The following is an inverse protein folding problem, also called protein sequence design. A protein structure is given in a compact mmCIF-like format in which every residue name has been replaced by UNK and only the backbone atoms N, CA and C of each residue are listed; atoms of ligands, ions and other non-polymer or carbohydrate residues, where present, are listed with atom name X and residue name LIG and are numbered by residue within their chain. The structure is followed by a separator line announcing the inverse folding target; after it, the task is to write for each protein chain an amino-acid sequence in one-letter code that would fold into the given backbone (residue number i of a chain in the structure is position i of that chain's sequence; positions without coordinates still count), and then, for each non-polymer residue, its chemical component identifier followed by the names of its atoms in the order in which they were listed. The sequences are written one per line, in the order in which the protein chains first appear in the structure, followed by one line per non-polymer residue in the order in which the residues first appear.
data_IF_507899905960
#
_entry.id   IF_507899905960
#
_cell.length_a   1.000
_cell.length_b   1.000
_cell.length_c   1.000
_cell.angle_alpha   90.00
_cell.angle_beta   90.00
_cell.angle_gamma   90.00
#
_symmetry.space_group_name_H-M   'P 1'
#
loop_
_entity.id
_entity.type
_entity.pdbx_description
1 polymer ?
#
# COMPACT_ATOMS: atom_id res chain seq x y z
N UNK A 1 10.76 7.72 -19.16
CA UNK A 1 10.23 8.66 -17.69
C UNK A 1 8.89 8.68 -18.08
N UNK A 2 8.20 9.04 -16.67
CA UNK A 2 6.38 8.92 -16.98
C UNK A 2 6.47 10.05 -16.94
N UNK A 3 4.79 10.40 -18.22
CA UNK A 3 3.69 11.51 -18.35
C UNK A 3 3.20 11.44 -16.95
N UNK A 4 3.33 12.66 -16.02
CA UNK A 4 2.91 13.04 -14.65
C UNK A 4 1.97 13.91 -15.44
N UNK A 5 1.37 15.15 -16.29
CA UNK A 5 0.34 15.16 -16.71
C UNK A 5 -0.61 14.46 -17.18
N UNK A 6 -0.30 13.43 -17.98
CA UNK A 6 -0.95 12.18 -18.22
C UNK A 6 -1.59 11.61 -17.18
N UNK A 7 -0.94 11.36 -16.00
CA UNK A 7 -1.14 10.27 -14.60
C UNK A 7 -2.34 11.82 -13.90
N UNK A 8 -2.07 12.94 -13.81
CA UNK A 8 -2.91 13.55 -13.25
C UNK A 8 -4.19 13.88 -13.43
N UNK A 9 -4.16 14.08 -14.83
CA UNK A 9 -5.43 14.10 -15.96
C UNK A 9 -6.65 12.78 -15.54
N UNK A 10 -5.62 11.70 -15.11
CA UNK A 10 -6.77 9.99 -15.18
C UNK A 10 -7.13 10.73 -13.51
N UNK A 11 -6.36 10.77 -12.72
CA UNK A 11 -6.31 11.15 -11.31
C UNK A 11 -7.49 12.26 -10.57
N UNK A 12 -8.14 12.96 -11.61
CA UNK A 12 -8.73 13.50 -11.32
C UNK A 12 -10.28 13.36 -12.18
N UNK A 13 -10.40 11.51 -12.23
CA UNK A 13 -11.55 10.61 -12.72
C UNK A 13 -11.78 10.02 -11.82
N UNK A 14 -11.06 9.79 -10.33
CA UNK A 14 -11.15 8.66 -9.48
C UNK A 14 -11.65 9.04 -7.91
N UNK A 15 -12.23 8.64 -7.57
CA UNK A 15 -11.94 9.24 -6.26
C UNK A 15 -11.45 9.97 -4.83
N UNK A 16 -10.22 10.11 -5.25
CA UNK A 16 -9.13 10.59 -4.36
C UNK A 16 -9.74 11.42 -3.80
N UNK A 17 -9.01 11.75 -2.67
CA UNK A 17 -8.85 13.01 -1.54
C UNK A 17 -7.99 14.08 -2.17
N UNK A 18 -6.93 13.73 -2.16
CA UNK A 18 -5.64 14.45 -2.38
C UNK A 18 -4.55 13.63 -3.03
N UNK A 19 -3.40 13.71 -4.01
CA UNK A 19 -2.07 13.30 -4.32
C UNK A 19 -0.93 14.74 -4.08
N UNK A 20 -0.16 13.61 -4.29
CA UNK A 20 1.27 14.36 -4.12
C UNK A 20 2.57 13.49 -4.97
N UNK A 21 3.32 14.32 -5.29
CA UNK A 21 4.24 13.40 -5.62
C UNK A 21 5.41 13.88 -4.92
N UNK A 22 5.97 12.49 -4.38
CA UNK A 22 6.96 12.82 -3.44
C UNK A 22 8.57 12.46 -3.82
N UNK A 23 9.60 12.48 -3.50
CA UNK A 23 10.78 11.71 -3.55
C UNK A 23 10.64 10.56 -2.42
N UNK A 24 11.15 9.84 -2.79
CA UNK A 24 11.56 8.89 -1.76
C UNK A 24 12.37 8.80 -0.50
N UNK A 25 13.38 9.73 -0.66
CA UNK A 25 14.26 10.17 0.67
C UNK A 25 13.00 10.83 1.28
N UNK A 26 11.92 11.14 1.17
CA UNK A 26 11.10 11.79 2.16
C UNK A 26 10.65 10.65 3.14
N UNK A 27 10.17 9.53 2.67
CA UNK A 27 9.98 8.84 3.70
C UNK A 27 10.76 8.47 4.60
N UNK A 28 9.93 8.18 5.94
CA UNK A 28 10.83 8.01 7.16
C UNK A 28 10.08 6.24 7.37
N UNK A 29 11.32 5.79 7.96
CA UNK A 29 11.33 4.26 8.05
C UNK A 29 11.77 4.36 9.94
N UNK A 30 11.00 3.49 10.28
CA UNK A 30 11.64 3.72 12.17
C UNK A 30 11.02 2.04 12.75
N UNK A 31 12.27 1.96 13.21
CA UNK A 31 12.03 0.36 14.05
C UNK A 31 10.62 0.34 15.18
N UNK A 32 10.23 1.64 15.34
CA UNK A 32 8.89 2.26 16.35
C UNK A 32 8.25 1.44 15.80
N UNK A 33 7.45 1.85 14.85
CA UNK A 33 6.33 1.40 13.36
C UNK A 33 6.75 -0.48 13.77
N UNK A 34 7.69 -0.82 13.87
CA UNK A 34 7.81 -2.04 13.65
C UNK A 34 7.32 -3.03 15.08
N UNK A 35 7.88 -2.40 16.26
CA UNK A 35 7.53 -3.05 17.19
C UNK A 35 6.21 -2.69 17.79
N UNK A 36 5.73 -1.81 17.12
CA UNK A 36 4.10 -1.77 17.46
C UNK A 36 2.93 -2.63 16.44
N UNK A 37 3.85 -3.29 15.51
CA UNK A 37 3.71 -4.28 14.30
C UNK A 37 3.38 -5.44 15.05
N UNK A 38 4.70 -5.73 15.79
CA UNK A 38 4.88 -6.72 16.64
C UNK A 38 4.32 -7.05 17.88
N UNK A 39 3.78 -5.76 18.64
CA UNK A 39 3.07 -5.81 20.47
C UNK A 39 1.53 -5.47 19.81
N UNK A 40 1.00 -4.82 19.13
CA UNK A 40 -0.05 -4.50 19.11
C UNK A 40 -0.91 -4.94 18.57
N UNK A 41 -0.45 -4.68 16.90
CA UNK A 41 -1.20 -5.38 16.02
C UNK A 41 -1.44 -6.70 15.28
N UNK A 42 -2.50 -6.67 15.57
CA UNK A 42 -3.12 -8.62 15.33
C UNK A 42 -2.99 -9.19 13.68
N UNK A 43 -2.83 -8.50 12.87
CA UNK A 43 -2.39 -8.47 11.73
C UNK A 43 -0.81 -9.13 11.03
N UNK A 44 0.11 -8.88 12.70
CA UNK A 44 1.18 -9.71 12.50
C UNK A 44 1.44 -11.14 12.47
N UNK A 45 2.56 -11.31 11.44
CA UNK A 45 2.64 -12.94 11.46
C UNK A 45 1.54 -13.53 10.60
N UNK A 46 0.33 -12.90 9.99
CA UNK A 46 -0.69 -13.28 9.42
C UNK A 46 -1.00 -12.98 8.29
N UNK A 47 -0.14 -12.09 7.06
CA UNK A 47 0.20 -12.10 5.79
C UNK A 47 1.52 -12.03 5.10
N UNK A 48 1.10 -12.15 3.54
CA UNK A 48 3.12 -11.86 2.93
C UNK A 48 3.40 -10.30 3.10
N UNK A 49 2.16 -9.66 3.08
CA UNK A 49 2.42 -8.45 3.29
C UNK A 49 2.68 -7.32 4.84
N UNK A 50 2.82 -8.44 5.57
CA UNK A 50 2.80 -7.81 6.71
C UNK A 50 4.19 -8.63 7.64
N UNK A 51 4.89 -7.97 8.91
CA UNK A 51 5.60 -8.51 9.41
C UNK A 51 5.43 -9.70 10.28
N UNK A 52 6.54 -10.71 10.21
CA UNK A 52 7.59 -10.64 9.40
C UNK A 52 8.75 -10.81 8.09
N UNK A 53 6.95 -11.54 7.36
CA UNK A 53 6.89 -12.33 6.00
C UNK A 53 7.61 -11.42 5.19
N UNK A 54 7.24 -10.30 5.17
CA UNK A 54 7.08 -8.74 4.47
C UNK A 54 8.75 -8.23 4.09
N UNK A 55 9.54 -8.76 5.24
CA UNK A 55 11.01 -8.92 5.61
C UNK A 55 11.55 -7.47 6.93
N UNK A 56 12.63 -7.15 7.14
CA UNK A 56 13.32 -6.14 7.63
C UNK A 56 12.90 -4.86 7.62
N UNK A 57 13.16 -3.82 8.45
CA UNK A 57 13.17 -2.70 8.08
C UNK A 57 13.83 -2.30 7.08
N UNK A 58 15.05 -2.60 6.83
CA UNK A 58 15.96 -1.98 6.23
C UNK A 58 15.75 -2.48 5.10
N UNK A 59 15.65 -3.76 4.89
CA UNK A 59 14.96 -4.40 3.44
C UNK A 59 14.02 -3.78 2.85
N UNK A 60 12.55 -3.24 3.54
CA UNK A 60 11.56 -2.84 3.45
C UNK A 60 11.99 -1.13 2.69
N UNK A 61 13.05 -0.70 3.61
CA UNK A 61 13.42 0.73 3.18
C UNK A 61 14.45 1.06 2.18
N UNK A 62 15.71 -0.37 1.75
CA UNK A 62 15.83 -0.31 0.26
C UNK A 62 15.39 -0.58 -0.61
N UNK A 63 14.06 -1.22 -0.97
CA UNK A 63 13.12 -1.46 -1.54
C UNK A 63 12.80 -0.29 -2.09
N UNK A 64 12.16 0.39 -1.08
CA UNK A 64 11.47 2.02 -1.44
C UNK A 64 12.29 3.09 -1.54
N UNK A 65 13.52 2.80 -1.65
CA UNK A 65 14.48 4.04 -1.93
C UNK A 65 15.30 3.86 -3.42
N UNK A 66 14.81 2.18 -3.61
CA UNK A 66 15.57 1.76 -5.44
C UNK A 66 14.52 2.74 -6.35
N UNK A 67 13.45 3.49 -6.16
CA UNK A 67 12.49 4.08 -6.92
C UNK A 67 12.89 5.31 -6.18
N UNK A 68 12.87 6.13 -7.28
CA UNK A 68 13.31 7.69 -7.44
C UNK A 68 12.28 8.57 -6.73
N UNK A 69 10.76 8.33 -6.85
CA UNK A 69 9.75 8.92 -6.55
C UNK A 69 8.18 8.26 -6.45
N UNK A 70 7.65 8.54 -5.72
CA UNK A 70 6.60 8.22 -5.19
C UNK A 70 5.11 8.78 -5.02
N UNK A 71 4.35 8.21 -5.78
CA UNK A 71 2.83 8.84 -5.74
C UNK A 71 2.38 8.65 -4.33
N UNK A 72 2.09 9.70 -3.81
CA UNK A 72 1.02 9.53 -2.33
C UNK A 72 -0.57 9.79 -2.62
N UNK A 73 -1.21 9.49 -2.64
CA UNK A 73 -2.83 9.52 -2.61
C UNK A 73 -3.38 8.99 -0.92
N UNK A 74 -4.33 9.83 -0.97
CA UNK A 74 -5.57 9.73 0.08
C UNK A 74 -7.07 9.76 -0.52
N UNK A 75 -7.93 9.10 -0.11
CA UNK A 75 -9.05 9.04 -0.02
C UNK A 75 -10.05 8.61 1.59
N UNK A 76 -11.38 9.52 1.07
CA UNK A 76 -12.03 9.51 2.43
C UNK A 76 -13.10 8.71 2.20
N UNK A 77 -13.70 8.11 3.23
CA UNK A 77 -15.08 7.58 3.64
C UNK A 77 -15.57 7.49 4.69
N UNK A 78 -17.10 8.05 4.55
CA UNK A 78 -17.91 8.14 5.42
C UNK A 78 -17.88 7.03 6.51
N UNK A 79 -17.99 7.12 7.49
CA UNK A 79 -18.65 6.05 8.31
C UNK A 79 -19.50 6.45 9.18
N UNK A 80 -20.65 5.73 10.29
CA UNK A 80 -21.56 6.14 10.39
C UNK A 80 -20.48 6.19 12.24
N UNK A 81 -20.15 5.56 12.76
CA UNK A 81 -19.11 5.50 13.85
C UNK A 81 -17.65 5.18 14.01
N UNK A 82 -16.85 6.53 13.86
CA UNK A 82 -15.75 6.00 14.05
C UNK A 82 -14.97 4.91 14.88
N UNK A 83 -15.31 5.01 15.87
CA UNK A 83 -14.92 3.77 16.70
C UNK A 83 -15.96 2.62 16.43
N UNK A 84 -16.46 2.24 15.57
CA UNK A 84 -16.85 1.02 15.12
C UNK A 84 -15.91 0.29 14.14
N UNK A 85 -14.96 -0.35 15.11
CA UNK A 85 -14.05 -1.18 14.16
C UNK A 85 -14.00 -1.83 12.99
N UNK A 86 -15.21 -2.57 12.25
CA UNK A 86 -15.62 -3.54 11.56
C UNK A 86 -15.83 -2.53 10.91
N UNK A 87 -16.47 -1.53 10.59
CA UNK A 87 -17.11 -0.51 9.73
C UNK A 87 -15.78 0.35 9.01
N UNK A 88 -14.88 0.35 10.08
CA UNK A 88 -13.98 1.13 9.76
C UNK A 88 -12.90 0.28 8.94
N UNK A 89 -12.75 -0.97 9.39
CA UNK A 89 -11.73 -1.68 8.78
C UNK A 89 -12.30 -2.30 7.12
N UNK A 90 -13.68 -1.71 6.74
CA UNK A 90 -14.32 -2.45 5.76
C UNK A 90 -14.29 -1.01 4.59
N UNK A 91 -13.56 -0.18 4.80
CA UNK A 91 -13.25 0.74 4.19
C UNK A 91 -12.20 1.01 3.47
N UNK A 92 -10.93 -0.27 3.92
CA UNK A 92 -9.82 -0.84 3.19
C UNK A 92 -9.71 -1.19 1.79
N UNK A 93 -11.17 -2.36 1.46
CA UNK A 93 -11.24 -3.22 0.26
C UNK A 93 -11.21 -1.99 -0.59
N UNK A 94 -12.13 -0.58 -0.83
CA UNK A 94 -12.41 -0.25 -1.98
C UNK A 94 -10.96 0.97 -1.86
N UNK A 95 -10.26 1.42 -1.18
CA UNK A 95 -9.20 1.88 -1.30
C UNK A 95 -8.08 1.19 -1.75
N UNK A 96 -7.80 -0.56 -1.39
CA UNK A 96 -7.02 -1.01 -1.95
C UNK A 96 -7.47 -1.25 -3.60
N UNK A 97 -8.14 -1.59 -3.86
CA UNK A 97 -8.70 -1.41 -5.01
C UNK A 97 -8.46 0.03 -5.94
N UNK A 98 -8.77 1.19 -5.60
CA UNK A 98 -8.32 2.09 -5.98
C UNK A 98 -7.04 2.35 -6.23
N UNK A 99 -5.72 2.16 -5.14
CA UNK A 99 -4.15 2.12 -5.03
C UNK A 99 -4.12 0.86 -6.39
N UNK A 100 -4.18 -0.09 -6.83
CA UNK A 100 -4.06 -0.80 -7.34
C UNK A 100 -4.47 -0.69 -9.09
N UNK A 101 -5.64 0.50 -9.56
CA UNK A 101 -6.36 0.82 -10.31
C UNK A 101 -4.92 2.06 -10.91
N UNK A 102 -4.07 2.96 -9.59
CA UNK A 102 -3.86 3.77 -9.92
C UNK A 102 -1.94 3.51 -10.51
N UNK A 103 -1.81 2.02 -9.24
CA UNK A 103 -0.75 1.71 -10.21
C UNK A 103 -0.48 0.82 -11.33
N UNK A 104 -1.77 0.38 -11.54
CA UNK A 104 -1.97 -0.17 -13.41
C UNK A 104 -2.18 0.86 -14.07
N UNK A 105 -2.28 2.19 -13.73
CA UNK A 105 -2.32 3.12 -14.60
C UNK A 105 -0.91 3.43 -14.99
N UNK A 106 0.02 3.81 -13.86
CA UNK A 106 1.21 3.84 -13.74
C UNK A 106 2.21 3.51 -14.46
N UNK A 107 2.02 1.78 -14.29
CA UNK A 107 2.71 0.65 -14.87
C UNK A 107 2.21 0.54 -16.49
N UNK A 108 1.14 1.26 -17.07
CA UNK A 108 0.81 0.93 -18.30
C UNK A 108 1.93 1.95 -19.03
N UNK A 109 2.31 2.80 -18.40
CA UNK A 109 3.26 3.66 -19.37
C UNK A 109 5.17 3.18 -19.36
N UNK A 110 5.03 1.81 -19.16
CA UNK A 110 6.45 1.06 -19.18
C UNK A 110 7.23 1.59 -18.00
N UNK A 111 6.40 1.86 -17.18
CA UNK A 111 8.02 2.34 -15.55
C UNK A 111 7.60 1.05 -14.84
N UNK A 112 8.53 0.37 -13.92
CA UNK A 112 8.36 -0.51 -12.61
C UNK A 112 7.42 0.43 -11.78
N UNK A 113 6.55 -0.35 -10.92
CA UNK A 113 5.63 0.46 -10.30
C UNK A 113 5.38 -0.59 -9.35
N UNK A 114 6.06 -0.20 -8.11
CA UNK A 114 5.29 -1.16 -6.80
C UNK A 114 4.42 -0.18 -5.54
N UNK A 115 3.17 -0.67 -5.18
CA UNK A 115 1.65 -0.23 -4.75
C UNK A 115 2.36 -0.44 -3.25
N UNK A 116 1.93 0.14 -2.36
CA UNK A 116 2.06 0.49 -1.10
C UNK A 116 0.64 0.54 -0.28
N UNK A 117 0.09 -0.59 0.22
CA UNK A 117 -1.49 -0.34 0.29
C UNK A 117 -1.61 0.42 1.85
N UNK A 118 -2.56 0.60 2.51
CA UNK A 118 -3.06 0.77 3.90
C UNK A 118 -3.06 -0.70 4.71
N UNK A 119 -2.69 -0.56 5.62
CA UNK A 119 -2.45 -1.89 7.01
C UNK A 119 -2.56 -3.20 6.02
N UNK A 120 -2.77 -3.88 6.81
CA UNK A 120 -3.08 -5.37 5.74
C UNK A 120 -3.47 -5.25 4.65
N UNK A 121 -2.89 -6.65 3.89
CA UNK A 121 -2.83 -6.52 2.49
C UNK A 121 -4.81 -7.82 2.59
N UNK A 122 -5.47 -6.97 1.46
CA UNK A 122 -6.93 -7.33 1.52
C UNK A 122 -7.41 -7.96 0.54
N UNK A 123 -6.11 -7.96 -0.64
CA UNK A 123 -6.68 -8.55 -1.86
C UNK A 123 -7.29 -9.93 -1.98
N UNK A 124 -6.68 -11.01 -0.98
CA UNK A 124 -6.69 -12.76 -0.89
C UNK A 124 -7.91 -12.30 0.26
N UNK A 125 -9.29 -13.00 -0.08
CA UNK A 125 -9.94 -13.27 0.85
C UNK A 125 -9.46 -13.93 2.21
N UNK A 126 -8.59 -14.99 2.42
CA UNK A 126 -7.78 -15.31 2.79
C UNK A 126 -6.34 -15.49 2.86
N UNK A 127 -5.43 -15.21 3.33
CA UNK A 127 -3.81 -15.25 2.30
C UNK A 127 -3.22 -16.49 2.99
N UNK A 128 -2.51 -16.85 1.69
CA UNK A 128 -2.02 -18.28 1.27
C UNK A 128 -1.13 -18.70 2.57
N UNK A 129 -0.33 -17.45 3.31
CA UNK A 129 0.61 -16.82 4.37
C UNK A 129 0.39 -18.00 5.64
N UNK A 130 0.99 -19.00 6.18
CA UNK A 130 2.46 -19.14 5.72
C UNK A 130 2.62 -20.36 4.57
N UNK A 131 1.47 -21.17 4.50
CA UNK A 131 1.70 -22.63 4.09
C UNK A 131 2.09 -22.49 2.32
N UNK A 132 1.99 -21.56 1.80
CA UNK A 132 2.21 -21.65 0.65
C UNK A 132 2.21 -19.81 -0.13
N UNK A 133 2.88 -19.92 -0.91
CA UNK A 133 3.43 -18.44 -1.49
C UNK A 133 2.50 -17.92 -1.94
N UNK A 134 2.45 -16.23 -2.06
CA UNK A 134 1.70 -15.21 -2.24
C UNK A 134 1.27 -15.75 -4.08
N UNK A 135 -0.02 -15.57 -4.16
CA UNK A 135 -0.99 -15.72 -5.20
C UNK A 135 -0.82 -15.10 -6.30
N UNK A 136 -0.55 -13.23 -5.55
CA UNK A 136 -0.67 -12.04 -6.15
C UNK A 136 0.85 -12.29 -6.37
N UNK A 137 2.11 -13.07 -6.43
CA UNK A 137 3.45 -12.85 -7.18
C UNK A 137 3.53 -12.01 -7.98
N UNK A 138 4.80 -11.10 -7.97
CA UNK A 138 4.76 -10.00 -9.07
C UNK A 138 4.19 -8.53 -8.73
N UNK A 139 3.11 -8.29 -7.99
CA UNK A 139 1.54 -7.60 -6.98
C UNK A 139 2.77 -7.02 -6.08
N UNK A 140 2.89 -5.66 -5.22
CA UNK A 140 3.72 -5.03 -4.42
C UNK A 140 3.11 -5.52 -3.28
N UNK A 141 4.08 -6.41 -2.60
CA UNK A 141 3.85 -6.01 -0.84
C UNK A 141 5.25 -5.80 -0.49
N UNK A 142 5.01 -4.75 0.16
CA UNK A 142 6.28 -3.90 1.01
C UNK A 142 6.19 -3.77 2.55
#
# INVERSE_FOLDING_TARGET
MIDKAAIEQQLTELPLFQYDWITTSELVFSERVRYICQTQCPMYNTTWACPPAVGTVEECKARCLSYPEALMMTSITEVSDIANLEETLATRGPHEELTRQVRDMIAAQGVETRALSTEACAICQHCAYPDAPCRQIGRAHV
#
